data_IF_627359150556
#
_entry.id   IF_627359150556
#
_cell.length_a   1.000
_cell.length_b   1.000
_cell.length_c   1.000
_cell.angle_alpha   90.00
_cell.angle_beta   90.00
_cell.angle_gamma   90.00
#
_symmetry.space_group_name_H-M   'P 1'
#
loop_
_entity.id
_entity.type
_entity.pdbx_description
1 polymer ?
#
# COMPACT_ATOMS: atom_id res chain seq x y z
N UNK A 1 -4.98 1.43 4.07
CA UNK A 1 -3.81 1.81 4.62
C UNK A 1 -3.26 0.40 5.86
N UNK A 2 -4.68 0.49 6.82
CA UNK A 2 -4.59 -0.75 8.05
C UNK A 2 -4.34 -1.80 7.46
N UNK A 3 -4.83 -2.27 6.43
CA UNK A 3 -4.64 -3.74 6.07
C UNK A 3 -3.26 -3.92 5.05
N UNK A 4 -2.65 -2.86 4.96
CA UNK A 4 -1.74 -3.02 3.76
C UNK A 4 -1.57 -3.32 1.95
N UNK A 5 -2.95 -3.49 1.96
CA UNK A 5 -4.12 -3.80 0.27
C UNK A 5 -4.67 -2.50 0.08
N UNK A 6 -4.99 -1.78 -0.73
CA UNK A 6 -6.07 -1.27 -1.15
C UNK A 6 -7.93 -2.23 -1.49
N UNK A 7 -8.97 -1.37 -0.70
CA UNK A 7 -9.76 -1.99 -0.58
C UNK A 7 -10.72 -1.76 -1.96
N UNK A 8 -11.18 -2.56 -2.46
CA UNK A 8 -12.05 -2.75 -3.99
C UNK A 8 -13.15 -2.78 -3.38
N UNK A 9 -13.79 -1.94 -3.33
CA UNK A 9 -15.09 -0.93 -3.69
C UNK A 9 -16.23 -1.71 -4.93
N UNK A 10 -16.93 -2.20 -4.42
CA UNK A 10 -18.32 -2.67 -5.49
C UNK A 10 -19.07 -1.75 -5.87
N UNK A 11 -19.72 -1.32 -4.91
CA UNK A 11 -20.81 0.10 -4.94
C UNK A 11 -20.43 1.35 -4.28
N UNK A 12 -20.64 2.49 -5.03
CA UNK A 12 -20.80 3.87 -3.85
C UNK A 12 -21.71 4.04 -4.38
N UNK A 13 -22.77 4.43 -3.18
CA UNK A 13 -24.00 4.76 -3.38
C UNK A 13 -23.99 6.32 -2.67
N UNK A 14 -24.75 7.71 -3.24
CA UNK A 14 -24.51 8.95 -2.86
C UNK A 14 -25.73 9.48 -2.55
N UNK A 15 -26.45 10.26 -1.75
CA UNK A 15 -27.61 10.65 -1.78
C UNK A 15 -28.50 12.11 -2.45
N UNK A 16 -27.26 12.62 -3.45
CA UNK A 16 -27.28 13.65 -4.18
C UNK A 16 -27.49 12.63 -5.91
N UNK A 17 -28.73 13.71 -6.44
CA UNK A 17 -28.46 13.33 -8.28
C UNK A 17 -27.36 13.10 -8.95
N UNK A 18 -27.31 12.42 -10.10
CA UNK A 18 -25.95 12.12 -10.63
C UNK A 18 -25.61 14.13 -11.00
N UNK A 19 -24.23 14.37 -10.59
CA UNK A 19 -24.01 15.28 -10.65
C UNK A 19 -23.08 15.64 -12.09
N UNK A 20 -23.14 16.44 -13.31
CA UNK A 20 -22.27 16.47 -14.29
C UNK A 20 -20.79 16.18 -14.54
N UNK A 21 -20.33 16.07 -13.02
CA UNK A 21 -18.71 15.61 -13.23
C UNK A 21 -18.40 14.01 -12.45
N UNK A 22 -19.33 13.30 -13.27
CA UNK A 22 -19.68 11.87 -12.35
C UNK A 22 -18.52 11.32 -12.96
N UNK A 23 -17.84 11.89 -14.43
CA UNK A 23 -16.88 10.84 -14.79
C UNK A 23 -16.13 11.27 -13.20
N UNK A 24 -15.48 12.17 -13.07
CA UNK A 24 -14.45 12.74 -11.82
C UNK A 24 -14.93 11.66 -10.27
N UNK A 25 -16.29 11.75 -10.10
CA UNK A 25 -16.76 10.39 -9.31
C UNK A 25 -16.12 9.16 -9.50
N UNK A 26 -16.26 8.89 -10.59
CA UNK A 26 -15.43 7.33 -11.01
C UNK A 26 -14.43 7.21 -10.86
N UNK A 27 -13.58 8.26 -11.40
CA UNK A 27 -11.84 7.87 -10.99
C UNK A 27 -11.72 8.22 -9.62
N UNK A 28 -12.63 8.84 -8.17
CA UNK A 28 -12.07 8.72 -6.71
C UNK A 28 -12.70 7.39 -6.68
N UNK A 29 -13.92 7.24 -7.22
CA UNK A 29 -14.34 5.77 -6.46
C UNK A 29 -14.54 4.85 -7.60
N UNK A 30 -13.17 3.81 -8.13
CA UNK A 30 -13.41 3.30 -8.80
C UNK A 30 -14.31 1.85 -8.45
N UNK A 31 -15.83 2.22 -8.47
CA UNK A 31 -16.94 1.56 -8.20
C UNK A 31 -18.16 1.19 -9.13
N UNK A 32 -19.28 0.88 -8.97
CA UNK A 32 -20.51 1.16 -9.45
C UNK A 32 -21.38 2.37 -8.64
N UNK A 33 -21.13 3.05 -9.30
CA UNK A 33 -21.68 4.20 -8.65
C UNK A 33 -23.05 4.55 -8.92
N UNK A 34 -23.75 4.94 -7.57
CA UNK A 34 -25.44 4.68 -7.54
C UNK A 34 -26.19 6.20 -6.63
N UNK A 35 -26.50 7.05 -7.37
CA UNK A 35 -27.23 8.21 -7.15
C UNK A 35 -28.31 8.25 -6.72
N UNK A 36 -28.87 9.56 -5.63
CA UNK A 36 -30.41 9.66 -5.09
C UNK A 36 -30.76 8.50 -4.45
N UNK A 37 -29.44 7.62 -3.56
CA UNK A 37 -29.83 6.96 -2.59
C UNK A 37 -30.03 7.35 -1.37
N UNK A 38 -30.93 6.61 -0.14
CA UNK A 38 -31.43 6.84 0.63
C UNK A 38 -29.90 7.39 2.02
N UNK A 39 -29.15 6.51 1.85
CA UNK A 39 -27.65 7.22 2.05
C UNK A 39 -26.21 6.89 1.55
N UNK A 40 -25.44 7.72 1.92
CA UNK A 40 -24.12 7.28 1.38
C UNK A 40 -23.39 6.23 2.03
N UNK A 41 -23.19 5.37 0.66
CA UNK A 41 -22.65 3.44 1.36
C UNK A 41 -21.67 3.56 0.37
N UNK A 42 -20.19 3.04 0.91
CA UNK A 42 -19.31 2.31 0.72
C UNK A 42 -19.58 0.98 0.75
N UNK A 43 -20.13 0.06 -0.13
CA UNK A 43 -19.65 -1.45 -0.17
C UNK A 43 -18.64 -2.21 -0.57
N UNK A 44 -17.99 -2.76 -0.33
CA UNK A 44 -16.77 -3.93 -0.52
C UNK A 44 -16.88 -5.15 -0.08
N UNK A 45 -16.27 -5.97 -0.27
CA UNK A 45 -16.26 -7.47 0.25
C UNK A 45 -15.69 -7.78 2.01
N UNK A 46 -16.33 -8.76 2.65
CA UNK A 46 -16.62 -8.87 4.02
C UNK A 46 -15.47 -9.20 4.45
N UNK A 47 -14.22 -10.35 3.33
CA UNK A 47 -12.86 -10.90 3.26
C UNK A 47 -11.94 -9.36 4.24
N UNK A 48 -11.91 -8.33 3.42
CA UNK A 48 -11.30 -7.56 4.37
C UNK A 48 -11.67 -7.18 5.41
N UNK A 49 -12.30 -7.67 6.23
CA UNK A 49 -12.46 -7.10 7.74
C UNK A 49 -12.20 -8.30 8.40
N UNK A 50 -11.78 -9.41 8.12
CA UNK A 50 -10.97 -10.37 8.77
C UNK A 50 -9.70 -10.78 8.22
N UNK A 51 -9.36 -9.45 7.70
CA UNK A 51 -7.75 -9.35 7.52
C UNK A 51 -7.24 -8.73 8.54
N UNK A 52 -6.01 -8.97 8.88
CA UNK A 52 -4.72 -8.90 10.00
C UNK A 52 -5.02 -7.06 9.82
N UNK A 53 -4.29 -6.44 11.10
CA UNK A 53 -4.31 -5.62 10.98
C UNK A 53 -2.65 -5.33 10.70
N UNK A 54 -1.96 -4.65 9.57
CA UNK A 54 -0.30 -4.72 9.19
C UNK A 54 0.48 -3.41 9.71
N UNK A 55 -0.45 -2.51 10.33
CA UNK A 55 0.49 -1.12 10.81
C UNK A 55 0.52 -1.12 12.46
N UNK A 56 1.77 -0.72 12.95
CA UNK A 56 2.04 -0.56 14.42
C UNK A 56 1.06 0.89 14.67
N UNK A 57 0.95 0.97 16.08
CA UNK A 57 0.65 2.53 16.92
C UNK A 57 1.43 3.22 16.48
N UNK A 58 2.96 3.07 16.36
CA UNK A 58 3.80 3.87 16.06
C UNK A 58 3.67 4.73 14.67
N UNK A 59 3.66 3.88 13.34
CA UNK A 59 3.03 4.02 12.18
C UNK A 59 1.75 5.26 11.68
N UNK A 60 0.31 4.78 12.54
CA UNK A 60 -0.54 5.72 12.99
C UNK A 60 -0.47 6.82 13.28
N UNK A 61 0.53 6.76 14.55
CA UNK A 61 0.80 8.43 15.10
C UNK A 61 1.83 9.25 13.93
N UNK A 62 2.35 8.40 13.23
CA UNK A 62 3.21 9.48 11.77
C UNK A 62 2.35 9.86 10.78
N UNK A 63 1.68 8.32 10.62
CA UNK A 63 0.53 9.08 9.56
C UNK A 63 -0.45 9.86 9.65
N UNK A 64 -0.60 10.00 10.97
CA UNK A 64 -2.12 11.47 11.60
C UNK A 64 -1.16 12.77 11.49
N UNK A 65 -0.12 12.24 11.68
CA UNK A 65 0.89 13.64 11.77
C UNK A 65 1.45 13.81 10.58
N UNK A 66 1.32 13.57 9.00
CA UNK A 66 1.19 13.71 8.14
C UNK A 66 0.16 14.06 7.64
N UNK A 67 -1.36 13.56 8.29
CA UNK A 67 -2.48 12.91 7.40
C UNK A 67 -3.18 14.49 6.41
N UNK A 68 -2.82 15.79 7.00
CA UNK A 68 -2.84 16.88 6.01
C UNK A 68 -2.30 16.39 4.30
N UNK A 69 -1.41 16.43 4.42
CA UNK A 69 -0.54 16.21 2.62
C UNK A 69 -1.04 14.45 2.60
N UNK A 70 -0.90 13.78 3.54
CA UNK A 70 -1.49 12.67 2.42
C UNK A 70 -2.83 11.81 1.80
N UNK A 71 -3.66 12.51 3.07
CA UNK A 71 -5.11 12.34 2.45
C UNK A 71 -5.54 13.53 1.59
N UNK A 72 -4.84 14.78 1.14
CA UNK A 72 -4.94 15.34 0.25
C UNK A 72 -4.42 15.03 -0.90
N UNK A 73 -3.18 14.22 -1.16
CA UNK A 73 -3.10 13.07 -2.16
C UNK A 73 -3.72 12.16 -2.45
N UNK A 74 -5.29 12.06 -3.14
CA UNK A 74 -5.41 11.06 -3.53
C UNK A 74 -5.18 9.60 -4.31
N UNK A 75 -5.12 8.49 -3.48
CA UNK A 75 -4.89 7.78 -4.35
C UNK A 75 -5.43 7.24 -5.34
N UNK A 76 -4.49 7.48 -6.31
CA UNK A 76 -5.45 7.07 -7.55
C UNK A 76 -5.18 8.34 -8.60
N UNK A 77 -5.43 9.89 -7.92
CA UNK A 77 -4.58 11.08 -9.36
C UNK A 77 -3.19 10.18 -9.79
N UNK A 78 -3.20 9.95 -11.05
CA UNK A 78 -1.70 9.76 -11.42
C UNK A 78 -1.33 10.61 -12.23
N UNK A 79 -1.34 11.76 -11.36
CA UNK A 79 -0.84 12.76 -11.41
C UNK A 79 1.06 13.41 -11.09
N UNK A 80 1.49 12.87 -10.25
CA UNK A 80 2.55 13.05 -9.33
C UNK A 80 3.46 12.31 -9.99
N UNK A 81 4.67 12.72 -10.07
CA UNK A 81 5.91 11.82 -10.50
C UNK A 81 6.02 10.07 -9.45
N UNK A 82 5.79 10.45 -8.48
CA UNK A 82 5.97 9.39 -7.64
C UNK A 82 5.33 8.21 -8.11
N UNK A 83 3.90 8.84 -8.28
CA UNK A 83 3.08 7.50 -8.46
C UNK A 83 3.08 7.09 -9.96
N UNK A 84 3.70 7.71 -10.85
CA UNK A 84 3.89 7.49 -11.95
C UNK A 84 4.98 6.60 -12.34
N UNK A 85 6.11 6.63 -11.12
CA UNK A 85 7.51 5.99 -11.05
C UNK A 85 7.18 4.32 -10.36
N UNK A 86 5.82 4.66 -9.26
CA UNK A 86 5.50 3.47 -8.64
C UNK A 86 4.56 2.51 -9.54
N UNK A 87 4.02 3.10 -10.10
CA UNK A 87 2.93 2.09 -11.36
C UNK A 87 3.92 1.48 -12.40
N UNK A 88 5.23 2.21 -12.80
CA UNK A 88 6.19 1.56 -14.02
C UNK A 88 6.80 0.46 -13.32
N UNK A 89 7.40 0.70 -11.64
CA UNK A 89 7.91 -0.17 -11.16
C UNK A 89 6.81 -1.81 -11.14
N UNK A 90 5.92 -1.73 -10.84
CA UNK A 90 4.79 -2.41 -10.55
C UNK A 90 4.03 -3.33 -11.77
N UNK A 91 4.48 -2.37 -13.33
CA UNK A 91 4.03 -3.00 -14.31
C UNK A 91 5.38 -3.85 -15.57
N UNK A 92 6.68 -3.82 -14.03
CA UNK A 92 7.50 -4.50 -15.00
C UNK A 92 7.97 -6.08 -14.78
N UNK A 93 7.25 -6.32 -13.32
CA UNK A 93 7.08 -7.87 -13.16
C UNK A 93 6.05 -7.95 -11.96
N UNK A 94 5.05 -8.74 -12.19
CA UNK A 94 3.71 -9.04 -11.48
C UNK A 94 4.17 -9.62 -9.85
N UNK A 95 5.15 -10.53 -10.29
CA UNK A 95 5.34 -11.06 -9.39
C UNK A 95 6.45 -10.81 -8.21
N UNK A 96 7.43 -10.05 -8.61
CA UNK A 96 8.48 -9.52 -8.17
C UNK A 96 8.71 -8.14 -8.27
N UNK A 97 9.53 -7.08 -6.97
CA UNK A 97 10.05 -5.81 -7.54
C UNK A 97 11.37 -5.69 -8.39
N UNK A 98 10.68 -5.26 -9.28
CA UNK A 98 12.36 -5.10 -9.62
C UNK A 98 12.59 -3.53 -10.40
N UNK A 99 13.79 -2.91 -9.82
CA UNK A 99 13.97 -1.72 -10.50
C UNK A 99 15.07 -1.16 -10.94
N UNK A 100 14.40 -0.83 -11.97
CA UNK A 100 15.57 -0.01 -13.35
C UNK A 100 16.88 0.89 -12.44
N UNK A 101 17.85 0.89 -13.44
CA UNK A 101 18.45 1.84 -13.04
C UNK A 101 18.10 3.28 -12.96
N UNK A 102 18.62 4.69 -12.46
CA UNK A 102 17.35 5.40 -12.60
C UNK A 102 17.74 6.48 -13.86
N UNK A 103 18.81 6.28 -14.62
CA UNK A 103 19.02 6.89 -16.01
C UNK A 103 17.68 6.06 -16.95
N UNK A 104 17.68 4.88 -16.90
CA UNK A 104 16.72 3.97 -17.81
C UNK A 104 15.25 4.51 -17.33
N UNK A 105 14.73 4.84 -15.85
CA UNK A 105 13.83 5.13 -15.97
C UNK A 105 13.31 6.33 -15.97
N UNK A 106 14.56 7.67 -15.88
CA UNK A 106 14.24 8.86 -16.77
C UNK A 106 14.18 9.09 -18.18
N UNK A 107 14.58 8.01 -18.89
CA UNK A 107 14.57 7.60 -20.66
C UNK A 107 13.41 7.59 -20.74
N UNK A 108 12.88 6.59 -19.82
CA UNK A 108 11.49 6.01 -20.27
C UNK A 108 9.80 6.87 -19.87
N UNK A 109 10.81 8.13 -19.28
CA UNK A 109 10.08 9.23 -18.52
C UNK A 109 10.14 10.67 -19.74
N UNK A 110 11.22 10.19 -20.38
CA UNK A 110 11.25 11.35 -21.47
C UNK A 110 12.06 11.83 -21.40
N UNK A 111 12.75 12.30 -19.86
CA UNK A 111 13.75 13.47 -19.05
C UNK A 111 15.20 13.15 -19.14
N UNK A 112 15.62 14.02 -19.10
CA UNK A 112 17.69 13.52 -18.02
C UNK A 112 17.00 12.75 -16.47
N UNK A 113 18.42 12.24 -16.50
CA UNK A 113 18.41 11.76 -15.13
C UNK A 113 18.31 12.64 -14.13
N UNK A 114 19.56 14.25 -14.20
CA UNK A 114 19.22 15.03 -13.86
C UNK A 114 18.28 16.11 -13.44
N UNK A 115 17.18 15.83 -14.37
CA UNK A 115 15.91 16.56 -14.72
C UNK A 115 14.98 15.86 -13.45
N UNK A 116 15.11 14.24 -13.46
CA UNK A 116 14.38 13.57 -12.59
C UNK A 116 14.45 14.06 -11.38
N UNK A 117 16.40 13.57 -11.00
CA UNK A 117 16.61 13.70 -9.62
C UNK A 117 16.22 15.35 -9.06
N UNK A 118 16.05 16.24 -9.93
CA UNK A 118 15.84 17.63 -9.26
C UNK A 118 14.05 17.83 -8.96
N UNK A 119 13.18 17.22 -9.89
CA UNK A 119 11.97 17.38 -9.53
C UNK A 119 11.45 16.11 -8.51
N UNK A 120 12.31 15.20 -8.45
CA UNK A 120 12.04 14.34 -7.10
C UNK A 120 12.54 15.12 -5.73
N UNK A 121 13.10 16.08 -5.68
CA UNK A 121 14.27 16.58 -4.57
C UNK A 121 12.96 18.07 -4.26
N UNK A 122 12.49 18.32 -5.57
CA UNK A 122 11.23 19.32 -5.32
C UNK A 122 10.18 18.77 -4.72
N UNK A 123 9.95 17.38 -4.84
CA UNK A 123 8.49 16.85 -4.08
C UNK A 123 9.04 16.26 -2.80
N UNK A 124 10.58 17.00 -2.06
CA UNK A 124 10.97 16.43 -0.71
C UNK A 124 10.80 14.75 -0.60
N UNK A 125 10.98 13.93 -2.02
CA UNK A 125 11.42 12.29 -1.85
C UNK A 125 12.80 12.27 -2.76
N UNK A 126 13.06 11.14 -3.07
CA UNK A 126 14.03 10.46 -4.02
C UNK A 126 13.66 8.99 -4.56
N UNK A 127 14.22 8.95 -5.59
CA UNK A 127 13.89 7.37 -6.20
C UNK A 127 14.75 6.31 -4.81
N UNK A 128 15.60 6.18 -4.29
CA UNK A 128 15.86 5.78 -3.11
C UNK A 128 14.64 5.71 -2.32
N UNK A 129 14.33 6.84 -1.79
CA UNK A 129 13.13 6.89 -1.10
C UNK A 129 11.52 6.08 -1.44
N UNK A 130 11.32 6.22 -2.99
CA UNK A 130 10.52 5.17 -3.45
C UNK A 130 10.33 3.97 -3.46
N UNK A 131 11.82 3.65 -3.72
CA UNK A 131 12.21 2.06 -3.69
C UNK A 131 11.79 1.48 -2.31
N UNK A 132 12.15 2.09 -1.13
CA UNK A 132 12.43 1.39 -0.09
C UNK A 132 11.04 1.68 0.93
N UNK A 133 10.16 2.80 0.31
CA UNK A 133 8.58 2.19 0.54
C UNK A 133 7.91 0.94 -0.08
N UNK A 134 8.02 1.20 -1.65
CA UNK A 134 7.79 0.08 -2.34
C UNK A 134 7.87 -1.47 -1.25
N UNK A 135 9.39 -1.50 -1.15
CA UNK A 135 9.96 -2.41 -0.53
C UNK A 135 8.91 -2.94 0.76
N UNK A 136 8.82 -1.72 1.84
CA UNK A 136 8.74 -1.77 2.44
C UNK A 136 6.69 -2.43 2.74
N UNK A 137 6.34 -1.78 2.19
CA UNK A 137 5.11 -2.10 1.61
C UNK A 137 4.83 -3.58 1.40
N UNK A 138 5.44 -3.87 0.46
CA UNK A 138 5.24 -4.67 -0.46
C UNK A 138 5.72 -6.06 0.58
N UNK A 139 6.78 -6.20 1.33
CA UNK A 139 7.31 -6.60 2.45
C UNK A 139 6.27 -7.26 3.70
N UNK A 140 5.57 -6.07 4.00
CA UNK A 140 4.85 -6.34 5.41
C UNK A 140 3.83 -6.91 4.89
N UNK A 141 2.89 -6.72 3.89
CA UNK A 141 1.77 -7.45 3.22
C UNK A 141 2.37 -9.25 2.57
N UNK A 142 3.67 -9.45 2.26
CA UNK A 142 4.03 -11.14 1.83
C UNK A 142 4.00 -11.47 3.33
N UNK A 143 4.72 -10.69 4.24
CA UNK A 143 4.94 -11.68 5.52
C UNK A 143 4.06 -11.40 6.66
N UNK A 144 2.75 -10.65 6.37
CA UNK A 144 1.65 -10.65 7.55
C UNK A 144 0.43 -10.96 7.37
N UNK A 145 0.15 -10.72 5.25
CA UNK A 145 -1.19 -11.41 4.82
C UNK A 145 -0.79 -12.96 4.52
N UNK A 146 0.26 -13.03 3.61
CA UNK A 146 0.53 -14.45 2.64
C UNK A 146 1.42 -14.95 3.66
N UNK A 147 1.96 -14.96 4.84
CA UNK A 147 2.74 -15.52 5.55
C UNK A 147 4.19 -16.14 5.04
N UNK A 148 4.39 -15.57 4.16
CA UNK A 148 6.03 -15.94 3.70
C UNK A 148 7.26 -15.62 4.35
N UNK A 149 7.88 -16.99 4.36
CA UNK A 149 9.18 -16.76 4.93
C UNK A 149 10.39 -15.45 4.45
N UNK A 150 10.67 -14.86 5.22
CA UNK A 150 12.04 -13.78 5.07
C UNK A 150 12.76 -13.98 4.02
N UNK A 151 13.29 -15.64 3.81
CA UNK A 151 13.81 -15.55 2.61
C UNK A 151 13.14 -15.31 1.19
N UNK A 152 11.80 -15.96 1.07
CA UNK A 152 11.10 -15.81 0.33
C UNK A 152 10.70 -13.93 -0.39
N UNK A 153 10.68 -13.94 1.10
CA UNK A 153 10.02 -11.91 0.62
C UNK A 153 11.12 -11.14 0.22
N UNK A 154 12.85 -11.67 0.69
CA UNK A 154 13.54 -10.79 0.46
C UNK A 154 13.80 -10.88 -0.98
N UNK A 155 14.02 -12.17 -1.66
CA UNK A 155 14.35 -12.44 -2.80
C UNK A 155 12.57 -11.84 -3.79
N UNK A 156 11.91 -11.63 -3.59
CA UNK A 156 10.34 -11.01 -4.19
C UNK A 156 10.35 -9.34 -4.47
N UNK A 157 11.84 -9.06 -3.33
CA UNK A 157 11.68 -7.24 -3.41
C UNK A 157 12.93 -6.98 -3.85
N UNK A 158 13.81 -7.92 -4.00
CA UNK A 158 15.10 -7.81 -4.98
C UNK A 158 15.85 -7.44 -4.30
N UNK A 159 15.99 -7.90 -2.97
CA UNK A 159 17.33 -8.53 -2.21
C UNK A 159 18.26 -9.81 -2.11
N UNK A 160 19.77 -9.83 -2.71
CA UNK A 160 19.97 -11.03 -2.77
C UNK A 160 20.42 -12.02 -1.80
N UNK A 161 20.11 -11.17 0.01
CA UNK A 161 20.81 -11.74 0.92
C UNK A 161 19.47 -11.62 2.27
N UNK A 162 18.86 -12.64 2.52
CA UNK A 162 18.18 -12.19 3.32
C UNK A 162 18.16 -11.33 4.94
N UNK A 163 19.77 -11.70 5.15
CA UNK A 163 20.25 -10.63 6.14
C UNK A 163 20.16 -9.19 6.14
N UNK A 164 20.53 -8.86 4.44
CA UNK A 164 20.43 -7.07 3.91
C UNK A 164 18.99 -7.04 4.14
N UNK A 165 17.75 -7.20 3.40
CA UNK A 165 16.58 -7.66 3.70
C UNK A 165 16.17 -6.70 5.19
N UNK A 166 16.41 -7.99 6.39
CA UNK A 166 16.45 -7.91 7.57
C UNK A 166 16.40 -6.35 8.18
N UNK A 167 18.02 -5.54 7.79
CA UNK A 167 18.64 -4.93 8.22
C UNK A 167 17.75 -4.04 7.59
N UNK A 168 17.68 -4.11 6.71
CA UNK A 168 16.72 -2.63 6.02
C UNK A 168 15.17 -2.54 6.51
N UNK A 169 14.61 -3.62 6.62
CA UNK A 169 13.15 -3.60 7.60
C UNK A 169 13.42 -3.20 8.58
N UNK A 170 14.06 -3.60 9.39
CA UNK A 170 14.30 -2.86 10.82
C UNK A 170 14.59 -1.64 10.52
N UNK A 171 15.49 -1.09 10.22
CA UNK A 171 15.61 0.80 9.64
C UNK A 171 14.03 1.01 9.26
N UNK A 172 13.12 0.24 8.29
CA UNK A 172 12.02 0.95 7.68
C UNK A 172 10.92 1.34 9.28
N UNK A 173 11.11 -0.23 9.80
CA UNK A 173 9.52 0.08 10.57
C UNK A 173 9.96 -0.39 12.14
N UNK A 174 11.44 -0.07 12.14
CA UNK A 174 12.25 -0.29 14.11
C UNK A 174 11.96 -1.57 14.25
N UNK A 175 11.50 -2.89 13.73
CA UNK A 175 11.59 -4.01 14.23
C UNK A 175 11.78 -5.03 13.29
N UNK A 176 12.46 -6.13 13.47
CA UNK A 176 13.06 -7.54 12.33
C UNK A 176 11.72 -7.77 11.89
N UNK A 177 11.90 -8.71 10.48
CA UNK A 177 10.96 -8.74 10.01
C UNK A 177 10.03 -9.87 11.08
N UNK A 178 10.47 -10.67 11.44
CA UNK A 178 10.22 -12.07 12.90
C UNK A 178 9.56 -11.47 14.07
N UNK A 179 9.78 -10.28 14.82
CA UNK A 179 9.11 -9.76 15.44
C UNK A 179 7.81 -8.95 15.09
N UNK A 180 8.02 -8.01 13.99
CA UNK A 180 6.77 -7.77 13.11
C UNK A 180 5.74 -8.47 13.10
N UNK A 181 6.03 -9.85 12.75
CA UNK A 181 5.04 -10.70 12.34
C UNK A 181 4.58 -11.37 13.60
N UNK A 182 5.29 -11.53 14.72
CA UNK A 182 4.97 -11.61 16.12
C UNK A 182 3.58 -10.84 16.84
N UNK A 183 4.16 -9.52 16.13
CA UNK A 183 3.12 -7.78 17.13
C UNK A 183 2.16 -8.12 16.07
N UNK A 184 1.90 -8.65 14.66
CA UNK A 184 0.55 -8.37 14.14
C UNK A 184 0.23 -9.61 13.60
N UNK A 185 -0.04 -10.89 14.39
CA UNK A 185 -0.68 -11.77 14.14
C UNK A 185 -1.80 -11.68 15.17
N UNK A 186 -3.19 -12.28 13.72
CA UNK A 186 -4.32 -11.96 14.63
C UNK A 186 -4.59 -12.90 15.81
N UNK A 187 -4.92 -12.24 16.88
CA UNK A 187 -5.28 -13.04 18.06
C UNK A 187 -6.12 -14.21 17.23
N UNK A 188 -5.64 -15.26 17.60
CA UNK A 188 -6.57 -16.44 17.28
C UNK A 188 -7.32 -16.40 18.49
N UNK A 189 -9.04 -16.10 18.61
CA UNK A 189 -9.66 -16.47 19.95
C UNK A 189 -9.63 -17.97 19.90
N UNK A 190 -9.50 -18.10 21.79
CA UNK A 190 -9.41 -20.05 21.36
C UNK A 190 -11.04 -20.33 21.19
N UNK A 191 -10.91 -21.29 20.56
CA UNK A 191 -11.86 -22.20 20.48
C UNK A 191 -13.06 -22.16 21.73
N UNK A 192 -14.00 -21.67 21.25
CA UNK A 192 -14.71 -21.96 22.43
C UNK A 192 -15.53 -22.90 22.54
N UNK A 193 -14.72 -24.58 23.50
CA UNK A 193 -14.96 -25.55 23.46
C UNK A 193 -16.88 -25.42 23.96
N UNK A 194 -17.46 -26.09 23.27
CA UNK A 194 -19.25 -26.40 23.16
C UNK A 194 -19.23 -27.27 24.12
N UNK A 195 -18.80 -27.04 25.27
CA UNK A 195 -19.24 -28.27 26.47
C UNK A 195 -21.07 -28.54 26.31
N UNK A 196 -21.75 -29.33 25.19
CA UNK A 196 -22.88 -30.28 25.56
C UNK A 196 -22.99 -30.64 26.78
N UNK A 197 -23.98 -30.01 27.86
CA UNK A 197 -24.30 -30.51 28.61
C UNK A 197 -25.68 -31.33 28.10
N UNK A 198 -25.90 -32.76 28.55
CA UNK A 198 -27.05 -33.12 28.18
C UNK A 198 -28.04 -32.92 29.50
#
# INVERSE_FOLDING_TARGET
>A
WYIGEPIRLQETHFTFSSPQHQDELQIMFPSQLQFSRTANRLIFDAQYLDKPLVRSAQELTTYVQNAPADVMTIPGSGSTLEAKIERMIAQRDPDRLVFAPIHQLAAELGISSQTLHRRLKESATSYQKIKDNLRREVAIQKLVNERLSVDQVADLIGFSESRSFTRAFKHWTGLTPSEYCKQNQPMTSPAKTSTLVR
#
